data_IF_334318274166
#
_entry.id   IF_334318274166
#
_cell.length_a   1.000
_cell.length_b   1.000
_cell.length_c   1.000
_cell.angle_alpha   90.00
_cell.angle_beta   90.00
_cell.angle_gamma   90.00
#
_symmetry.space_group_name_H-M   'P 1'
#
loop_
_entity.id
_entity.type
_entity.pdbx_description
1 polymer ?
#
# COMPACT_ATOMS: atom_id res chain seq x y z
N UNK A 1 -2.06 -28.28 -9.27
CA UNK A 1 -2.23 -27.41 -9.80
C UNK A 1 -0.88 -26.58 -10.51
N UNK A 2 -1.17 -27.10 -11.82
CA UNK A 2 0.14 -25.46 -11.95
C UNK A 2 -0.29 -24.71 -12.20
N UNK A 3 0.10 -23.35 -11.76
CA UNK A 3 0.04 -21.75 -11.94
C UNK A 3 0.44 -21.43 -13.31
N UNK A 4 -0.70 -21.12 -13.62
CA UNK A 4 0.08 -20.08 -14.76
C UNK A 4 -0.09 -19.01 -15.18
N UNK A 5 0.54 -18.22 -15.57
CA UNK A 5 0.58 -16.85 -15.74
C UNK A 5 -0.82 -15.91 -16.28
N UNK A 6 -1.18 -14.87 -15.61
CA UNK A 6 -2.23 -14.06 -15.18
C UNK A 6 -2.30 -13.76 -16.83
N UNK A 7 -1.34 -13.24 -17.28
CA UNK A 7 -0.78 -12.37 -18.57
C UNK A 7 -0.51 -13.03 -19.85
N UNK A 8 0.09 -14.33 -19.82
CA UNK A 8 0.13 -14.76 -21.29
C UNK A 8 -0.46 -16.45 -21.05
N UNK A 9 -0.95 -16.70 -20.09
CA UNK A 9 -1.32 -17.83 -19.88
C UNK A 9 -0.18 -19.38 -19.55
N UNK A 10 1.00 -19.16 -20.12
CA UNK A 10 2.12 -19.90 -20.25
C UNK A 10 1.80 -20.92 -18.72
N UNK A 11 2.61 -21.61 -19.12
CA UNK A 11 2.75 -22.84 -17.27
C UNK A 11 3.72 -21.90 -16.58
N UNK A 12 3.47 -21.18 -15.59
CA UNK A 12 4.52 -20.93 -14.59
C UNK A 12 5.03 -22.31 -13.58
N UNK A 13 6.47 -22.47 -13.91
CA UNK A 13 7.03 -23.35 -12.89
C UNK A 13 7.37 -22.84 -11.62
N UNK A 14 7.42 -21.61 -11.65
CA UNK A 14 7.61 -21.18 -10.01
C UNK A 14 6.46 -20.74 -8.92
N UNK A 15 5.29 -21.05 -9.30
CA UNK A 15 3.77 -20.71 -8.94
C UNK A 15 3.74 -18.90 -8.75
N UNK A 16 3.99 -18.46 -10.05
CA UNK A 16 4.36 -16.71 -10.34
C UNK A 16 3.07 -16.73 -10.89
N UNK A 17 2.14 -15.62 -10.27
CA UNK A 17 1.47 -14.77 -11.32
C UNK A 17 1.62 -14.04 -12.43
N UNK A 18 2.71 -13.92 -12.82
CA UNK A 18 3.45 -12.96 -13.58
C UNK A 18 4.73 -13.70 -14.21
N UNK A 19 4.98 -14.42 -14.98
CA UNK A 19 6.26 -15.00 -15.92
C UNK A 19 7.36 -13.92 -16.53
N UNK A 20 8.90 -14.26 -16.15
CA UNK A 20 9.88 -13.55 -16.52
C UNK A 20 9.43 -12.67 -17.79
N UNK A 21 9.33 -13.69 -19.25
CA UNK A 21 9.17 -12.84 -20.14
C UNK A 21 7.99 -11.63 -20.47
N UNK A 22 6.70 -11.67 -19.30
CA UNK A 22 5.93 -10.91 -19.40
C UNK A 22 5.74 -9.61 -18.01
N UNK A 23 7.36 -9.92 -17.61
CA UNK A 23 7.40 -8.72 -16.07
C UNK A 23 7.84 -7.54 -17.09
N UNK A 24 8.05 -7.67 -18.11
CA UNK A 24 8.36 -6.18 -18.77
C UNK A 24 7.06 -5.35 -18.45
N UNK A 25 5.96 -6.09 -19.17
CA UNK A 25 5.09 -5.50 -19.44
C UNK A 25 3.81 -4.88 -18.17
N UNK A 26 4.30 -5.83 -17.05
CA UNK A 26 3.91 -5.12 -15.78
C UNK A 26 4.75 -4.08 -15.32
N UNK A 27 6.08 -3.93 -15.69
CA UNK A 27 7.54 -2.95 -15.23
C UNK A 27 7.22 -1.62 -15.37
N UNK A 28 5.97 -0.95 -15.95
CA UNK A 28 6.07 0.22 -15.74
C UNK A 28 4.32 0.18 -15.02
N UNK A 29 3.94 -0.95 -14.96
CA UNK A 29 2.18 -0.51 -14.46
C UNK A 29 2.32 -0.43 -12.36
N UNK A 30 1.50 -0.30 -12.27
CA UNK A 30 1.21 -0.38 -10.60
C UNK A 30 0.67 -1.88 -10.25
N UNK A 31 1.76 -2.74 -9.84
CA UNK A 31 0.98 -4.13 -9.50
C UNK A 31 1.18 -4.47 -8.54
N UNK A 32 -0.12 -4.67 -7.93
CA UNK A 32 -0.42 -5.01 -6.09
C UNK A 32 -0.85 -6.65 -6.39
N UNK A 33 -0.35 -7.69 -5.35
CA UNK A 33 -0.86 -8.73 -5.64
C UNK A 33 -2.26 -9.12 -4.70
N UNK A 34 -2.93 -9.49 -5.35
CA UNK A 34 -4.32 -9.41 -4.75
C UNK A 34 -4.53 -10.18 -3.76
N UNK A 35 -4.84 -10.15 -2.07
CA UNK A 35 -4.51 -10.93 -1.00
C UNK A 35 -6.03 -10.98 -1.23
N UNK A 36 -6.84 -10.59 -2.22
CA UNK A 36 -8.51 -11.16 -1.80
C UNK A 36 -8.95 -12.18 -2.29
N UNK A 37 -7.94 -13.79 -2.24
CA UNK A 37 -8.61 -14.71 -2.75
C UNK A 37 -7.50 -15.89 -1.73
N UNK A 38 -8.61 -15.92 -0.33
CA UNK A 38 -8.41 -16.71 -0.21
C UNK A 38 -9.83 -17.83 -1.03
N UNK A 39 -9.87 -19.05 -1.81
CA UNK A 39 -11.10 -19.43 -1.97
C UNK A 39 -12.28 -19.87 -0.97
N UNK A 40 -11.81 -20.19 0.18
CA UNK A 40 -12.45 -20.48 1.25
C UNK A 40 -13.51 -19.24 2.44
N UNK A 41 -12.87 -18.16 2.10
CA UNK A 41 -13.43 -16.69 2.97
C UNK A 41 -14.20 -16.46 2.32
N UNK A 42 -15.35 -16.78 2.99
CA UNK A 42 -16.87 -16.20 2.81
C UNK A 42 -16.50 -14.44 2.83
N UNK A 43 -16.81 -13.72 1.98
CA UNK A 43 -16.73 -12.86 1.84
C UNK A 43 -17.67 -11.63 2.72
N UNK A 44 -18.31 -12.44 3.50
CA UNK A 44 -19.88 -12.11 3.91
C UNK A 44 -19.58 -11.72 5.16
N UNK A 45 -18.60 -11.31 6.23
CA UNK A 45 -18.66 -11.43 7.76
C UNK A 45 -17.72 -10.14 7.99
N UNK A 46 -17.11 -9.64 7.12
CA UNK A 46 -16.23 -8.43 7.59
C UNK A 46 -17.37 -7.33 7.66
N UNK A 47 -18.43 -7.11 8.13
CA UNK A 47 -18.78 -5.71 9.18
C UNK A 47 -18.66 -4.56 8.30
N UNK A 48 -19.74 -4.15 7.37
CA UNK A 48 -20.81 -3.17 7.32
C UNK A 48 -21.79 -3.17 7.00
N UNK A 49 -22.80 -2.50 7.64
CA UNK A 49 -24.55 -2.50 7.71
C UNK A 49 -24.68 -1.70 6.54
N UNK A 50 -24.98 -2.45 5.00
CA UNK A 50 -25.44 -2.09 3.91
C UNK A 50 -25.91 -2.76 2.81
N UNK A 51 -26.96 -2.79 2.63
CA UNK A 51 -27.69 -3.77 1.75
C UNK A 51 -27.46 -3.61 -0.21
N UNK A 52 -26.72 -5.08 -0.22
CA UNK A 52 -26.21 -4.83 -1.67
C UNK A 52 -27.87 -5.53 -2.77
N UNK A 53 -28.04 -4.71 -3.55
CA UNK A 53 -28.84 -5.44 -4.56
C UNK A 53 -28.04 -5.46 -6.20
N UNK A 54 -28.14 -7.18 -5.97
CA UNK A 54 -27.95 -7.62 -7.25
C UNK A 54 -28.47 -7.41 -8.75
N UNK A 55 -28.11 -6.51 -9.70
CA UNK A 55 -28.49 -6.95 -11.40
C UNK A 55 -27.38 -7.36 -11.99
N UNK A 56 -27.83 -8.61 -12.22
CA UNK A 56 -27.90 -9.50 -13.50
C UNK A 56 -25.79 -9.87 -13.20
N UNK A 57 -25.33 -10.77 -14.39
CA UNK A 57 -23.85 -11.72 -14.02
C UNK A 57 -23.00 -10.76 -14.58
N UNK A 58 -22.87 -10.04 -13.81
CA UNK A 58 -21.14 -9.15 -14.38
C UNK A 58 -20.00 -9.78 -14.02
N UNK A 59 -19.04 -10.08 -14.89
CA UNK A 59 -17.84 -10.33 -14.28
C UNK A 59 -16.54 -9.59 -13.24
N UNK A 60 -17.26 -7.82 -13.75
CA UNK A 60 -16.69 -7.01 -13.00
C UNK A 60 -17.40 -6.18 -11.94
N UNK A 61 -16.41 -6.39 -10.51
CA UNK A 61 -16.68 -5.27 -9.64
C UNK A 61 -18.16 -5.21 -8.87
N UNK A 62 -18.11 -5.69 -7.87
CA UNK A 62 -19.56 -5.50 -7.06
C UNK A 62 -19.35 -3.83 -6.88
N UNK A 63 -20.40 -2.91 -7.48
CA UNK A 63 -20.47 -1.40 -7.61
C UNK A 63 -21.20 -1.26 -5.83
N UNK A 64 -20.07 -0.78 -4.56
CA UNK A 64 -20.87 -0.27 -3.71
C UNK A 64 -21.39 0.87 -3.89
N UNK A 65 -22.76 0.76 -4.43
CA UNK A 65 -24.51 1.70 -3.77
C UNK A 65 -24.19 2.26 -2.38
N UNK A 66 -23.10 3.05 -1.91
CA UNK A 66 -24.18 4.25 -1.43
C UNK A 66 -24.69 5.28 -1.69
N UNK A 67 -25.70 5.90 -0.95
CA UNK A 67 -26.35 7.35 -0.92
C UNK A 67 -25.15 8.56 -1.56
N UNK A 68 -24.95 8.51 -2.72
CA UNK A 68 -23.22 9.44 -2.84
C UNK A 68 -23.20 9.00 -4.20
N UNK A 69 -22.27 9.95 -4.83
CA UNK A 69 -21.70 9.65 -6.00
C UNK A 69 -20.54 8.96 -6.02
N UNK A 70 -19.89 8.10 -6.74
CA UNK A 70 -18.55 7.12 -6.80
C UNK A 70 -17.71 8.02 -5.75
N UNK A 71 -16.80 7.80 -5.14
CA UNK A 71 -15.84 8.66 -4.63
C UNK A 71 -14.48 8.95 -5.34
N UNK A 72 -14.25 7.92 -6.35
CA UNK A 72 -13.41 8.45 -7.35
C UNK A 72 -13.49 9.43 -8.14
N UNK A 73 -14.89 9.57 -8.84
CA UNK A 73 -15.97 10.74 -9.50
C UNK A 73 -15.34 12.12 -8.67
N UNK A 74 -15.67 11.98 -7.59
CA UNK A 74 -14.93 13.17 -7.07
C UNK A 74 -13.55 13.55 -7.12
N UNK A 75 -12.64 12.70 -7.04
CA UNK A 75 -11.32 12.77 -7.42
C UNK A 75 -11.47 13.43 -9.02
N UNK A 76 -11.46 12.87 -9.53
CA UNK A 76 -11.93 13.72 -11.12
C UNK A 76 -12.39 14.19 -11.14
N UNK A 77 -13.51 15.10 -10.71
CA UNK A 77 -14.20 16.05 -10.81
C UNK A 77 -13.14 17.32 -10.27
N UNK A 78 -12.76 16.92 -9.10
CA UNK A 78 -11.62 17.99 -8.46
C UNK A 78 -10.55 18.06 -9.25
N UNK A 79 -10.20 17.07 -9.76
CA UNK A 79 -8.86 17.36 -11.08
C UNK A 79 -9.29 18.03 -12.04
N UNK A 80 -10.60 18.52 -12.71
CA UNK A 80 -11.01 18.66 -14.16
C UNK A 80 -11.47 20.10 -13.19
N UNK A 81 -11.85 20.67 -12.11
CA UNK A 81 -12.65 21.54 -12.07
C UNK A 81 -11.41 22.95 -12.03
N UNK A 82 -12.02 23.71 -12.51
CA UNK A 82 -10.67 24.96 -12.38
C UNK A 82 -10.47 25.83 -11.08
N UNK A 83 -11.59 25.25 -9.90
CA UNK A 83 -10.57 25.53 -8.49
C UNK A 83 -10.35 24.11 -7.92
N UNK A 84 -8.76 23.84 -7.96
CA UNK A 84 -8.09 22.07 -7.00
C UNK A 84 -8.32 22.55 -5.46
N UNK A 85 -8.10 23.38 -5.09
CA UNK A 85 -7.95 23.97 -3.30
C UNK A 85 -8.21 22.60 -2.91
N UNK A 86 -9.43 21.92 -2.99
CA UNK A 86 -10.04 20.98 -2.77
C UNK A 86 -9.27 19.37 -2.23
N UNK A 87 -8.36 19.30 -3.56
CA UNK A 87 -8.03 17.72 -4.61
C UNK A 87 -7.18 17.35 -3.08
N UNK A 88 -6.35 17.98 -2.39
CA UNK A 88 -5.06 17.36 -1.47
C UNK A 88 -6.43 16.93 -0.31
N UNK A 89 -7.14 17.04 0.25
CA UNK A 89 -8.23 16.33 1.24
C UNK A 89 -9.47 15.34 0.25
N UNK A 90 -9.97 15.59 -0.81
CA UNK A 90 -10.63 14.48 -1.66
C UNK A 90 -9.83 14.06 -1.55
N UNK A 91 -8.59 13.37 -1.98
CA UNK A 91 -7.27 12.36 -2.63
C UNK A 91 -6.88 11.87 -1.04
N UNK A 92 -6.41 12.37 -0.27
CA UNK A 92 -6.42 12.15 0.98
C UNK A 92 -7.38 10.78 1.75
N UNK A 93 -8.43 11.22 1.68
CA UNK A 93 -10.06 10.61 1.88
C UNK A 93 -9.98 9.54 1.12
N UNK A 94 -10.01 9.43 -0.37
CA UNK A 94 -10.07 8.68 -1.04
C UNK A 94 -9.14 7.15 -1.10
N UNK A 95 -7.66 7.47 -0.99
CA UNK A 95 -6.64 6.55 -0.79
C UNK A 95 -7.03 6.09 0.64
N UNK A 96 -7.02 6.63 1.83
CA UNK A 96 -7.68 6.37 3.20
C UNK A 96 -8.80 4.85 2.82
N UNK A 97 -9.86 5.74 2.92
CA UNK A 97 -11.03 4.84 2.05
C UNK A 97 -10.71 3.63 1.20
N UNK A 98 -9.79 3.87 0.79
CA UNK A 98 -9.10 2.57 -0.08
C UNK A 98 -8.27 1.46 0.92
N UNK A 99 -8.52 1.42 2.06
CA UNK A 99 -7.17 1.08 3.39
C UNK A 99 -5.87 1.49 3.35
N UNK A 100 -5.42 2.59 2.45
CA UNK A 100 -3.95 2.81 2.46
C UNK A 100 -3.79 3.73 3.53
N UNK A 101 -2.69 2.94 4.54
CA UNK A 101 -2.69 3.78 5.67
C UNK A 101 -1.56 5.04 5.73
N UNK A 102 -1.26 5.73 6.68
CA UNK A 102 -0.29 6.68 6.90
C UNK A 102 1.40 6.14 6.79
N UNK A 103 1.32 4.69 7.63
CA UNK A 103 2.48 4.09 8.24
C UNK A 103 2.24 2.88 7.41
N UNK A 104 3.15 2.37 6.58
CA UNK A 104 3.95 1.45 5.62
C UNK A 104 3.55 0.45 6.36
N UNK A 105 2.48 -1.00 6.24
CA UNK A 105 2.88 -2.43 7.21
C UNK A 105 3.23 -3.20 6.10
N UNK A 106 2.92 -3.12 5.23
CA UNK A 106 3.26 -3.96 4.12
C UNK A 106 2.70 -5.11 3.70
N UNK A 107 0.96 -5.03 4.36
CA UNK A 107 0.01 -6.46 4.58
C UNK A 107 -1.20 -5.27 4.51
N UNK A 108 -1.45 -4.15 3.65
CA UNK A 108 -2.70 -3.58 3.57
C UNK A 108 -3.47 -4.12 2.54
N UNK A 109 -4.60 -4.60 2.78
CA UNK A 109 -5.35 -4.89 1.89
C UNK A 109 -6.09 -4.58 1.27
N UNK A 110 -5.56 -4.08 -0.30
CA UNK A 110 -5.87 -3.15 -1.15
C UNK A 110 -6.66 -3.41 -2.35
N UNK A 111 -7.72 -2.88 -2.52
CA UNK A 111 -8.87 -3.24 -3.36
C UNK A 111 -8.08 -2.51 -4.68
N UNK A 112 -7.86 -3.36 -5.74
CA UNK A 112 -7.20 -3.18 -6.93
C UNK A 112 -8.50 -2.35 -7.60
N UNK A 113 -8.17 -0.99 -7.93
CA UNK A 113 -9.09 -0.17 -8.78
C UNK A 113 -8.38 0.35 -9.94
N UNK A 114 -9.03 -0.22 -11.52
CA UNK A 114 -8.10 0.22 -12.66
C UNK A 114 -7.51 1.87 -12.35
N UNK A 115 -8.16 2.72 -11.62
CA UNK A 115 -8.15 4.17 -11.77
C UNK A 115 -6.73 4.79 -10.25
N UNK A 116 -6.72 3.66 -10.05
CA UNK A 116 -5.32 3.68 -8.63
C UNK A 116 -4.39 4.19 -9.85
N UNK A 117 -3.81 3.72 -11.19
CA UNK A 117 -2.47 3.82 -11.77
C UNK A 117 -2.63 6.07 -11.88
N UNK A 118 -3.94 6.22 -12.54
CA UNK A 118 -3.87 7.73 -12.82
C UNK A 118 -3.27 8.32 -11.96
N UNK A 119 -3.78 8.23 -10.32
CA UNK A 119 -3.67 8.80 -9.06
C UNK A 119 -2.02 9.27 -8.84
N UNK A 120 -1.44 7.82 -9.58
CA UNK A 120 0.12 8.30 -9.29
C UNK A 120 0.91 9.59 -9.55
N UNK A 121 0.13 9.31 -10.87
CA UNK A 121 0.54 10.93 -12.31
C UNK A 121 0.91 12.17 -11.07
N UNK A 122 -0.20 12.52 -10.42
CA UNK A 122 -1.01 13.88 -9.79
C UNK A 122 -0.12 14.64 -9.22
N UNK A 123 0.98 14.02 -8.24
CA UNK A 123 2.21 14.51 -7.76
C UNK A 123 3.63 15.09 -8.85
N UNK A 124 3.23 14.44 -9.56
CA UNK A 124 4.29 14.81 -11.07
C UNK A 124 3.62 16.49 -12.05
N UNK A 125 2.40 15.88 -11.75
CA UNK A 125 1.36 17.50 -12.83
C UNK A 125 1.13 18.62 -11.55
N UNK A 126 0.83 18.02 -10.13
CA UNK A 126 0.49 19.17 -9.36
C UNK A 126 1.58 19.08 -8.02
N UNK A 127 1.30 20.37 -7.15
CA UNK A 127 1.94 20.48 -6.12
C UNK A 127 1.48 21.52 -5.08
N UNK A 128 1.05 20.90 -4.53
CA UNK A 128 0.44 21.59 -3.08
C UNK A 128 1.16 22.09 -1.88
N UNK A 129 0.64 22.86 -1.10
CA UNK A 129 1.11 23.08 0.21
C UNK A 129 0.18 22.51 1.25
N UNK A 130 0.77 22.03 2.67
CA UNK A 130 0.12 22.07 3.59
C UNK A 130 0.25 20.41 4.13
N UNK A 131 -0.52 19.99 5.18
CA UNK A 131 -0.60 18.93 5.75
C UNK A 131 -1.50 17.85 4.64
N UNK A 132 -2.22 17.94 4.91
CA UNK A 132 -3.29 17.54 3.74
C UNK A 132 -2.92 16.68 2.23
N UNK A 133 -1.97 17.70 2.04
CA UNK A 133 -1.08 16.88 0.65
C UNK A 133 -0.01 15.74 0.77
N UNK A 134 0.19 16.21 2.04
CA UNK A 134 1.70 15.35 2.60
C UNK A 134 1.04 14.21 3.39
N UNK A 135 -0.06 14.09 3.77
CA UNK A 135 -0.77 12.88 3.73
C UNK A 135 -1.29 11.85 2.75
N UNK A 136 -1.52 12.65 1.81
CA UNK A 136 -1.72 12.17 0.61
C UNK A 136 -0.55 11.23 -0.41
N UNK A 137 0.70 12.37 0.07
CA UNK A 137 1.75 11.66 -0.61
C UNK A 137 2.46 10.80 -0.10
N UNK A 138 2.21 10.88 1.45
CA UNK A 138 2.47 9.31 2.23
C UNK A 138 1.70 8.38 1.68
N UNK A 139 0.45 8.40 1.16
CA UNK A 139 -0.31 7.52 0.86
C UNK A 139 -0.11 6.66 -0.37
N UNK A 140 0.32 7.60 -1.29
CA UNK A 140 0.76 7.41 -2.83
C UNK A 140 2.42 6.39 -2.69
N UNK A 141 3.32 7.19 -2.17
CA UNK A 141 4.19 6.62 -1.87
C UNK A 141 4.05 5.08 -0.88
N UNK A 142 3.18 4.80 -0.39
CA UNK A 142 3.61 3.53 0.12
C UNK A 142 2.47 2.93 -0.59
N UNK A 143 1.25 2.55 -1.12
CA UNK A 143 0.81 1.80 -2.96
C UNK A 143 2.06 2.41 -3.91
N UNK A 144 3.04 2.51 -3.75
CA UNK A 144 4.07 2.55 -4.72
C UNK A 144 5.19 1.52 -4.08
N UNK A 145 5.10 1.55 -2.52
CA UNK A 145 6.04 0.50 -1.52
C UNK A 145 5.72 -0.71 -1.69
N UNK A 146 4.38 -0.46 -1.61
CA UNK A 146 3.36 -1.82 -1.76
C UNK A 146 3.97 -2.63 -3.34
N UNK A 147 3.59 -2.09 -4.10
CA UNK A 147 3.90 -2.67 -5.41
C UNK A 147 5.65 -3.16 -5.81
N UNK A 148 6.61 -2.14 -5.41
CA UNK A 148 7.93 -2.66 -4.89
C UNK A 148 7.78 -4.10 -4.53
N UNK A 149 7.25 -4.10 -3.17
CA UNK A 149 7.79 -5.18 -2.80
C UNK A 149 6.84 -6.62 -2.94
N UNK A 150 5.69 -6.42 -3.27
CA UNK A 150 4.76 -7.40 -4.30
C UNK A 150 5.63 -8.11 -5.97
N UNK A 151 6.08 -7.21 -6.23
CA UNK A 151 6.91 -7.20 -7.64
C UNK A 151 7.99 -8.26 -7.68
N UNK A 152 8.94 -7.16 -6.02
CA UNK A 152 10.35 -7.86 -5.34
C UNK A 152 10.25 -9.65 -5.34
N UNK A 153 9.42 -9.85 -5.04
CA UNK A 153 8.23 -11.15 -4.82
C UNK A 153 8.03 -12.19 -5.81
N UNK A 154 7.92 -11.58 -6.89
CA UNK A 154 8.14 -12.34 -8.32
C UNK A 154 9.40 -13.07 -8.36
N UNK A 155 9.04 -14.74 -8.90
CA UNK A 155 10.11 -15.89 -8.89
C UNK A 155 10.91 -15.03 -9.99
N UNK A 156 11.62 -13.86 -10.41
CA UNK A 156 12.39 -13.45 -11.11
C UNK A 156 14.19 -13.64 -10.53
N UNK A 157 14.88 -13.59 -11.51
CA UNK A 157 16.09 -13.62 -10.81
C UNK A 157 16.90 -12.34 -10.28
N UNK A 158 17.52 -12.56 -9.49
CA UNK A 158 18.13 -11.91 -7.98
C UNK A 158 17.97 -10.31 -9.04
N UNK A 159 19.26 -10.19 -9.41
CA UNK A 159 19.19 -8.75 -10.14
C UNK A 159 18.10 -8.16 -11.16
N UNK A 160 16.99 -8.97 -11.61
CA UNK A 160 15.80 -8.29 -12.12
C UNK A 160 14.94 -7.98 -10.96
N UNK A 161 14.96 -8.39 -10.02
CA UNK A 161 13.88 -8.22 -8.42
C UNK A 161 14.50 -6.83 -8.05
N UNK A 162 16.00 -6.63 -7.50
CA UNK A 162 16.07 -5.61 -7.33
C UNK A 162 16.34 -4.22 -8.41
N UNK A 163 16.70 -4.30 -9.16
CA UNK A 163 16.48 -3.56 -10.27
C UNK A 163 15.42 -3.47 -9.98
N UNK A 164 13.82 -3.86 -10.36
CA UNK A 164 12.55 -3.75 -10.28
C UNK A 164 12.06 -2.43 -8.88
N UNK A 165 12.80 -2.99 -7.65
CA UNK A 165 12.95 -2.75 -6.48
C UNK A 165 13.05 -1.71 -6.27
N UNK A 166 14.37 -1.23 -6.57
CA UNK A 166 14.77 0.14 -6.92
C UNK A 166 13.72 1.19 -7.49
N UNK A 167 13.74 0.67 -8.86
CA UNK A 167 13.11 1.47 -9.94
C UNK A 167 11.66 2.14 -8.94
N UNK A 168 10.73 0.96 -8.34
CA UNK A 168 9.31 1.76 -7.75
C UNK A 168 9.83 2.34 -6.41
N UNK A 169 11.01 1.44 -5.87
CA UNK A 169 11.35 2.68 -4.42
C UNK A 169 11.70 4.18 -4.60
N UNK A 170 12.38 4.18 -5.35
CA UNK A 170 12.96 5.21 -6.00
C UNK A 170 11.70 6.83 -5.97
N UNK A 171 10.79 5.89 -6.52
CA UNK A 171 9.52 7.02 -6.56
C UNK A 171 8.77 7.06 -5.67
N UNK A 172 8.23 5.74 -4.46
CA UNK A 172 7.93 5.99 -3.14
C UNK A 172 8.72 7.02 -2.10
N UNK A 173 10.39 6.64 -2.30
CA UNK A 173 11.00 7.98 -1.51
C UNK A 173 10.48 9.30 -1.89
N UNK A 174 10.72 9.37 -3.08
CA UNK A 174 10.42 10.88 -3.67
C UNK A 174 9.32 11.53 -2.83
N UNK A 175 8.23 10.63 -2.62
CA UNK A 175 6.95 11.30 -2.08
C UNK A 175 7.07 11.17 -0.80
N UNK A 176 7.95 10.39 -0.41
CA UNK A 176 8.17 10.56 1.41
C UNK A 176 9.35 11.69 1.37
N UNK A 177 10.20 12.25 0.65
CA UNK A 177 11.01 13.26 1.17
C UNK A 177 10.09 14.59 1.10
N UNK A 178 8.92 14.99 0.03
CA UNK A 178 8.22 15.74 -0.14
C UNK A 178 7.48 15.92 0.97
N UNK A 179 6.78 14.56 1.58
CA UNK A 179 6.06 14.81 2.85
C UNK A 179 6.71 15.02 3.84
N UNK A 180 8.18 14.86 4.28
CA UNK A 180 8.68 15.19 5.55
C UNK A 180 8.64 16.74 5.65
N UNK A 181 8.70 17.42 4.26
CA UNK A 181 8.49 18.80 4.41
C UNK A 181 7.87 19.45 5.14
N UNK A 182 6.74 18.61 5.88
CA UNK A 182 5.85 18.63 6.45
C UNK A 182 6.15 17.96 7.91
N UNK A 183 6.34 19.49 8.81
CA UNK A 183 7.34 18.69 10.10
C UNK A 183 5.98 18.01 10.92
N UNK A 184 4.81 18.13 10.90
CA UNK A 184 3.70 17.01 11.10
C UNK A 184 3.85 15.56 10.61
N UNK A 185 4.77 15.53 9.06
CA UNK A 185 4.56 14.14 8.69
C UNK A 185 6.15 13.55 8.75
N UNK A 186 6.84 14.40 9.47
CA UNK A 186 8.34 14.22 8.99
C UNK A 186 9.00 12.77 9.66
N UNK A 187 8.00 12.49 10.80
CA UNK A 187 8.15 11.32 11.96
C UNK A 187 7.88 10.19 11.41
N UNK A 188 6.79 9.86 10.26
CA UNK A 188 6.03 9.19 10.11
C UNK A 188 7.13 8.75 8.57
N UNK A 189 7.24 9.95 7.85
CA UNK A 189 7.79 10.04 6.65
C UNK A 189 9.16 9.04 6.57
N UNK A 190 9.78 9.24 7.83
CA UNK A 190 11.04 8.53 8.41
C UNK A 190 11.19 7.33 8.59
N UNK A 191 10.10 6.63 9.27
CA UNK A 191 9.54 4.78 9.77
C UNK A 191 9.52 4.49 8.25
N UNK A 192 8.33 4.92 7.72
CA UNK A 192 7.96 4.65 6.06
C UNK A 192 9.48 4.56 5.09
N UNK A 193 10.27 5.33 5.27
CA UNK A 193 11.93 4.74 4.54
C UNK A 193 11.96 4.56 4.97
N UNK A 194 12.47 4.32 6.58
CA UNK A 194 12.89 2.80 6.69
C UNK A 194 12.46 1.64 6.89
N UNK A 195 11.75 1.42 6.78
CA UNK A 195 10.23 -0.08 6.30
C UNK A 195 10.76 -0.18 5.25
N UNK A 196 10.70 0.80 3.78
CA UNK A 196 11.24 0.39 2.33
C UNK A 196 12.85 0.16 2.61
N UNK A 197 13.04 0.68 3.17
CA UNK A 197 15.06 0.53 2.95
C UNK A 197 15.76 -1.16 2.97
N UNK A 198 14.50 -1.24 4.36
CA UNK A 198 14.65 -2.92 5.43
C UNK A 198 14.04 -3.83 3.96
N UNK A 199 13.24 -3.71 3.32
CA UNK A 199 12.50 -4.44 2.34
C UNK A 199 13.64 -4.63 1.23
N UNK A 200 14.30 -3.23 0.92
CA UNK A 200 15.55 -3.43 -0.54
C UNK A 200 16.82 -4.22 0.10
N UNK A 201 16.86 -4.56 1.58
CA UNK A 201 17.85 -5.04 1.72
C UNK A 201 18.86 -4.44 2.94
N UNK A 202 18.46 -3.57 3.22
CA UNK A 202 19.32 -2.77 3.59
C UNK A 202 19.15 -2.57 5.40
N UNK A 203 20.27 -3.23 6.28
CA UNK A 203 20.36 -3.85 7.30
C UNK A 203 20.50 -2.95 8.20
N UNK A 204 21.26 -2.00 7.93
CA UNK A 204 21.51 -0.49 8.87
C UNK A 204 20.08 0.37 9.17
N UNK A 205 18.89 -0.13 8.21
CA UNK A 205 17.71 1.09 7.80
C UNK A 205 16.89 0.25 9.75
N UNK A 206 17.02 -0.75 10.00
CA UNK A 206 16.33 -1.08 11.19
C UNK A 206 16.50 -0.59 11.97
N UNK A 207 18.26 -0.27 12.62
CA UNK A 207 18.20 0.96 13.31
C UNK A 207 17.62 2.05 13.31
N UNK A 208 17.94 2.54 12.41
CA UNK A 208 17.17 4.37 11.79
C UNK A 208 15.88 4.20 12.43
N UNK A 209 14.58 2.87 12.10
CA UNK A 209 13.50 2.82 12.34
C UNK A 209 13.25 2.69 14.39
N UNK A 210 14.03 2.02 14.48
CA UNK A 210 14.09 1.60 16.19
C UNK A 210 13.87 3.19 16.89
N UNK A 211 15.10 4.07 16.46
CA UNK A 211 15.23 4.97 16.85
C UNK A 211 13.94 6.44 16.46
N UNK A 212 13.76 6.13 15.07
CA UNK A 212 12.15 7.19 14.60
C UNK A 212 11.28 6.56 15.25
N UNK A 213 10.84 5.45 15.42
CA UNK A 213 9.54 4.60 15.98
C UNK A 213 9.29 5.35 17.68
N UNK A 214 8.97 6.55 17.53
CA UNK A 214 8.60 7.36 18.84
C UNK A 214 7.17 7.30 19.46
N UNK A 215 6.28 7.20 18.15
CA UNK A 215 4.96 7.01 18.45
C UNK A 215 4.45 5.48 18.52
N UNK A 216 2.78 5.19 18.67
CA UNK A 216 2.80 3.90 18.80
C UNK A 216 2.48 3.35 16.72
N UNK A 217 2.37 4.27 16.05
CA UNK A 217 2.08 3.86 14.43
C UNK A 217 3.64 3.55 14.58
N UNK A 218 4.47 4.52 14.21
CA UNK A 218 6.25 3.72 14.06
C UNK A 218 6.46 2.46 14.61
N UNK A 219 6.32 2.38 16.11
CA UNK A 219 6.08 1.39 17.18
C UNK A 219 5.42 0.04 16.66
N UNK A 220 4.58 0.45 15.79
CA UNK A 220 3.61 -1.01 15.06
C UNK A 220 4.10 -1.03 13.65
N UNK A 221 4.73 -0.20 13.34
CA UNK A 221 6.01 -0.77 11.86
C UNK A 221 7.50 -1.05 12.07
N UNK A 222 7.77 -1.05 13.70
CA UNK A 222 8.90 -1.66 14.14
C UNK A 222 8.69 -3.51 14.22
N UNK A 223 7.20 -3.21 15.11
CA UNK A 223 7.27 -4.49 15.26
C UNK A 223 6.89 -5.70 14.26
N UNK A 224 6.11 -5.19 13.78
CA UNK A 224 5.82 -5.59 12.21
C UNK A 224 7.13 -6.21 11.04
N UNK A 225 8.31 -5.38 11.20
CA UNK A 225 9.55 -5.34 10.59
C UNK A 225 9.98 -6.81 11.75
N UNK A 226 9.88 -6.19 13.05
CA UNK A 226 10.67 -7.79 13.62
C UNK A 226 9.96 -9.48 13.29
N UNK A 227 8.71 -9.08 13.44
CA UNK A 227 8.07 -10.23 13.02
C UNK A 227 8.15 -11.16 11.70
N UNK A 228 8.13 -9.80 10.65
CA UNK A 228 8.35 -10.26 8.81
C UNK A 228 10.18 -10.71 9.36
N UNK A 229 10.81 -10.48 10.32
CA UNK A 229 12.18 -11.24 10.45
C UNK A 229 12.03 -11.97 11.58
N UNK A 230 11.15 -12.73 11.76
CA UNK A 230 11.07 -13.90 12.84
C UNK A 230 11.49 -13.76 14.01
N UNK A 231 11.81 -12.39 14.49
CA UNK A 231 12.09 -11.50 16.01
C UNK A 231 10.90 -11.78 16.66
N UNK A 232 10.42 -12.64 16.99
CA UNK A 232 8.69 -12.76 17.37
C UNK A 232 8.65 -12.28 18.90
N UNK A 233 9.92 -12.18 19.91
CA UNK A 233 10.14 -11.61 21.38
C UNK A 233 10.12 -10.07 20.81
N UNK A 234 10.93 -9.90 20.34
CA UNK A 234 10.83 -8.23 20.21
C UNK A 234 9.76 -7.68 19.48
N UNK A 235 9.03 -8.31 18.44
CA UNK A 235 8.17 -7.79 17.92
C UNK A 235 6.48 -7.82 19.34
N UNK A 236 6.98 -8.65 20.28
CA UNK A 236 6.04 -8.75 20.87
C UNK A 236 6.09 -7.51 21.95
N UNK A 237 7.62 -7.17 22.68
CA UNK A 237 7.76 -6.25 23.39
C UNK A 237 7.74 -5.06 22.95
N UNK A 238 7.90 -4.73 21.88
CA UNK A 238 7.31 -3.49 21.08
C UNK A 238 5.79 -3.27 21.10
N UNK A 239 4.61 -4.34 21.10
CA UNK A 239 3.41 -3.91 20.92
C UNK A 239 3.09 -4.06 22.44
N UNK A 240 4.19 -4.58 23.41
CA UNK A 240 3.47 -4.02 24.32
C UNK A 240 3.68 -3.06 25.32
N UNK A 241 5.09 -1.97 24.41
CA UNK A 241 5.34 -0.52 24.67
C UNK A 241 3.88 0.33 23.75
N UNK A 242 2.97 -0.17 23.37
CA UNK A 242 1.53 0.59 22.64
C UNK A 242 0.52 1.06 23.86
N UNK A 243 0.01 2.21 23.43
CA UNK A 243 -1.10 2.64 24.18
C UNK A 243 -2.54 1.84 24.27
N UNK A 244 -2.75 1.30 23.02
CA UNK A 244 -3.32 0.55 22.85
C UNK A 244 -2.90 -1.20 22.41
N UNK A 245 -2.85 -1.96 23.30
CA UNK A 245 -2.30 -3.12 23.63
C UNK A 245 -3.10 -4.21 22.71
N UNK A 246 -4.30 -4.51 22.87
CA UNK A 246 -5.16 -5.32 22.29
C UNK A 246 -5.59 -5.03 21.01
N UNK A 247 -5.53 -3.71 20.22
CA UNK A 247 -5.36 -3.15 18.94
C UNK A 247 -4.34 -3.25 18.24
N UNK A 248 -3.20 -3.43 18.79
CA UNK A 248 -1.73 -3.74 18.18
C UNK A 248 -1.51 -5.12 18.45
N UNK A 249 -1.77 -5.67 19.11
CA UNK A 249 -1.58 -7.24 18.64
C UNK A 249 -2.36 -7.61 17.32
N UNK A 250 -3.79 -7.46 17.60
CA UNK A 250 -4.85 -7.71 16.31
C UNK A 250 -4.51 -6.87 15.12
N UNK A 251 -3.41 -5.78 15.04
CA UNK A 251 -3.12 -5.56 14.31
C UNK A 251 -1.82 -5.95 13.53
N UNK A 252 -1.03 -6.61 14.15
CA UNK A 252 0.22 -7.41 13.90
C UNK A 252 0.16 -8.61 13.10
N UNK A 253 -1.37 -9.45 13.91
CA UNK A 253 -1.49 -10.61 13.60
C UNK A 253 -2.41 -11.04 12.83
N UNK A 254 -3.55 -10.13 12.31
CA UNK A 254 -4.16 -10.13 11.26
C UNK A 254 -3.94 -9.11 9.88
N UNK A 255 -2.80 -8.09 10.37
CA UNK A 255 -2.66 -7.16 9.10
C UNK A 255 -3.38 -5.59 9.37
N UNK A 256 -3.38 -4.63 8.88
CA UNK A 256 -3.94 -3.99 9.03
C UNK A 256 -5.54 -3.71 8.84
N UNK A 257 -6.91 -3.65 9.49
CA UNK A 257 -8.23 -3.88 9.17
C UNK A 257 -8.38 -2.63 7.74
#
# INVERSE_FOLDING_TARGET
MRMVCTLCGAASNEGAMVCSACVEMVREELYLKNWSVDPRSDLRSLGVRSACMRIGPSSQGEVLLRKGSDPYLLVERTIQAEDRSHLPTVLDHYLAGMGIGLHLMGDEPLPMRPQVKELLSIPGRMDYQGERWGRALLRLGNLLALSARDMSRLPLGDDARKEIFRDRAARALALYRRAAAVPELASISRTNTAVLRIWGGDGEALEELRSAAVDDGGRMQLAKVYWDLGREDEAAETVASTEDLQESVLRLRRGCP
#
